data_IF_028149991995
#
_entry.id   IF_028149991995
#
_cell.length_a   1.000
_cell.length_b   1.000
_cell.length_c   1.000
_cell.angle_alpha   90.00
_cell.angle_beta   90.00
_cell.angle_gamma   90.00
#
_symmetry.space_group_name_H-M   'P 1'
#
loop_
_entity.id
_entity.type
_entity.pdbx_description
1 polymer ?
#
# COMPACT_ATOMS: atom_id res chain seq x y z
N UNK A 1 -27.93 -11.76 -17.79
CA UNK A 1 -26.84 -11.03 -17.57
C UNK A 1 -27.44 -11.46 -15.55
N UNK A 2 -27.19 -11.42 -14.77
CA UNK A 2 -26.98 -11.82 -13.48
C UNK A 2 -26.35 -10.77 -13.11
N UNK A 3 -27.17 -9.96 -12.01
CA UNK A 3 -27.22 -8.50 -11.53
C UNK A 3 -26.98 -9.05 -9.85
N UNK A 4 -25.90 -8.90 -9.50
CA UNK A 4 -25.37 -9.11 -7.79
C UNK A 4 -25.89 -7.72 -7.04
N UNK A 5 -26.47 -7.71 -6.59
CA UNK A 5 -26.85 -6.19 -5.63
C UNK A 5 -26.01 -6.34 -4.57
N UNK A 6 -25.77 -5.12 -4.00
CA UNK A 6 -24.64 -4.96 -2.69
C UNK A 6 -25.14 -5.85 -1.33
N UNK A 7 -26.40 -6.23 -1.25
CA UNK A 7 -26.63 -7.05 -0.50
C UNK A 7 -26.18 -8.46 -0.19
N UNK A 8 -25.47 -8.98 -1.37
CA UNK A 8 -24.65 -9.98 -1.66
C UNK A 8 -23.07 -9.65 -1.55
N UNK A 9 -22.69 -8.93 -1.00
CA UNK A 9 -21.59 -8.86 -0.32
C UNK A 9 -21.27 -8.90 1.57
N UNK A 10 -20.46 -9.44 1.84
CA UNK A 10 -20.44 -10.27 3.10
C UNK A 10 -19.73 -8.77 4.00
N UNK A 11 -18.95 -7.53 3.11
CA UNK A 11 -18.37 -6.65 3.58
C UNK A 11 -18.88 -5.47 2.76
N UNK A 12 -19.59 -4.17 3.21
CA UNK A 12 -19.69 -3.36 3.10
C UNK A 12 -18.56 -2.82 2.28
N UNK A 13 -19.11 -2.13 0.76
CA UNK A 13 -17.88 -1.35 0.08
C UNK A 13 -18.69 0.40 0.33
N UNK A 14 -17.57 0.89 1.08
CA UNK A 14 -17.60 2.78 0.79
C UNK A 14 -16.67 3.40 -0.29
N UNK A 15 -17.46 3.84 -1.34
CA UNK A 15 -16.36 4.62 -2.19
C UNK A 15 -16.11 6.14 -2.07
N UNK A 16 -15.40 6.85 -2.34
CA UNK A 16 -14.66 8.13 -2.35
C UNK A 16 -13.94 8.44 -3.43
N UNK A 17 -13.90 9.54 -3.67
CA UNK A 17 -13.76 9.77 -5.60
C UNK A 17 -13.27 11.22 -5.20
N UNK A 18 -11.97 11.30 -5.62
CA UNK A 18 -10.91 12.71 -4.99
C UNK A 18 -10.58 13.23 -6.51
N UNK A 19 -10.83 14.62 -6.73
CA UNK A 19 -10.74 15.36 -8.15
C UNK A 19 -9.53 15.77 -7.90
N UNK A 20 -8.38 15.32 -8.44
CA UNK A 20 -7.01 16.16 -8.51
C UNK A 20 -6.71 17.16 -9.74
N UNK A 21 -6.15 17.81 -9.22
CA UNK A 21 -6.29 19.20 -10.12
C UNK A 21 -4.45 18.81 -11.39
N UNK A 22 -4.80 19.21 -12.16
CA UNK A 22 -3.88 19.63 -13.58
C UNK A 22 -4.48 18.46 -14.11
N UNK A 23 -3.35 18.67 -15.70
CA UNK A 23 -3.63 18.54 -17.06
C UNK A 23 -3.15 16.70 -16.82
N UNK A 24 -4.03 15.61 -17.44
CA UNK A 24 -3.77 14.57 -17.16
C UNK A 24 -2.24 13.63 -17.73
N UNK A 25 -1.64 13.40 -16.94
CA UNK A 25 -0.14 12.87 -17.57
C UNK A 25 0.86 13.92 -16.95
N UNK A 26 0.56 15.12 -16.64
CA UNK A 26 1.73 16.04 -16.49
C UNK A 26 2.13 15.81 -15.26
N UNK A 27 3.50 16.29 -14.77
CA UNK A 27 4.11 16.22 -13.76
C UNK A 27 3.42 17.12 -12.97
N UNK A 28 2.89 18.25 -12.44
CA UNK A 28 2.37 18.46 -12.03
C UNK A 28 0.94 17.71 -10.90
N UNK A 29 0.10 17.22 -12.34
CA UNK A 29 -0.63 16.38 -11.88
C UNK A 29 -0.28 14.75 -10.78
N UNK A 30 0.91 14.33 -11.08
CA UNK A 30 1.48 13.51 -10.65
C UNK A 30 1.56 13.47 -9.18
N UNK A 31 2.36 14.65 -9.37
CA UNK A 31 2.90 15.59 -8.04
C UNK A 31 1.54 15.79 -6.78
N UNK A 32 0.34 16.31 -7.60
CA UNK A 32 -0.43 16.80 -6.35
C UNK A 32 -1.42 15.36 -5.90
N UNK A 33 -1.51 14.18 -7.17
CA UNK A 33 -2.02 12.68 -7.25
C UNK A 33 -0.78 11.90 -5.97
N UNK A 34 0.38 12.16 -6.17
CA UNK A 34 1.47 11.35 -4.69
C UNK A 34 0.93 12.16 -3.52
N UNK A 35 0.71 13.80 -3.23
CA UNK A 35 0.79 14.68 -2.43
C UNK A 35 -1.11 13.87 -1.79
N UNK A 36 -2.25 13.66 -2.76
CA UNK A 36 -3.61 13.59 -2.56
C UNK A 36 -3.43 12.40 -1.44
N UNK A 37 -2.36 10.92 -2.13
CA UNK A 37 -2.64 9.97 -1.89
C UNK A 37 -1.80 9.93 -0.73
N UNK A 38 -0.60 10.69 -0.11
CA UNK A 38 0.14 10.54 0.93
C UNK A 38 -0.72 11.29 2.00
N UNK A 39 -1.65 12.19 2.02
CA UNK A 39 -2.59 12.92 3.03
C UNK A 39 -3.82 11.43 3.43
N UNK A 40 -4.20 11.08 2.26
CA UNK A 40 -5.31 9.83 2.57
C UNK A 40 -4.43 8.26 3.21
N UNK A 41 -3.40 7.92 3.14
CA UNK A 41 -3.01 6.56 3.40
C UNK A 41 -2.20 7.42 5.05
N UNK A 42 -1.81 8.73 5.56
CA UNK A 42 -1.45 9.01 6.62
C UNK A 42 -3.10 9.45 7.37
N UNK A 43 -3.63 9.85 6.97
CA UNK A 43 -5.30 9.85 7.80
C UNK A 43 -5.56 8.36 8.13
N UNK A 44 -5.68 7.39 7.05
CA UNK A 44 -5.96 6.12 7.23
C UNK A 44 -5.14 5.29 8.46
N UNK A 45 -3.76 5.42 8.49
CA UNK A 45 -3.05 4.85 8.93
C UNK A 45 -3.14 5.63 10.94
N UNK A 46 -3.28 6.80 10.72
CA UNK A 46 -3.62 7.44 12.19
C UNK A 46 -4.72 7.48 12.55
N UNK A 47 -5.86 6.40 11.44
CA UNK A 47 -7.00 6.25 12.69
C UNK A 47 -7.37 4.68 12.90
N UNK A 48 -5.59 4.02 13.11
CA UNK A 48 -5.47 2.19 13.19
C UNK A 48 -5.93 1.34 12.12
N UNK A 49 -5.64 1.83 10.41
CA UNK A 49 -6.46 0.87 9.53
C UNK A 49 -4.99 0.49 8.99
N UNK A 50 -4.63 -0.39 8.46
CA UNK A 50 -4.07 -1.08 6.87
C UNK A 50 -4.51 -0.51 5.70
N UNK A 51 -3.34 -0.17 4.56
CA UNK A 51 -3.35 0.71 3.60
C UNK A 51 -3.15 0.18 2.54
N UNK A 52 -4.38 -0.36 1.44
CA UNK A 52 -3.04 -1.03 0.42
C UNK A 52 -3.10 -0.08 -0.83
N UNK A 53 -2.39 -0.03 -1.55
CA UNK A 53 -2.38 1.30 -2.38
C UNK A 53 -1.91 0.60 -3.81
N UNK A 54 -2.65 0.90 -4.95
CA UNK A 54 -2.89 0.09 -5.91
C UNK A 54 -2.60 1.27 -7.46
N UNK A 55 -1.08 1.10 -7.72
CA UNK A 55 -0.60 1.09 -9.08
C UNK A 55 -0.43 0.44 -10.47
N UNK A 56 -0.43 1.47 -11.02
CA UNK A 56 -0.33 0.21 -12.86
C UNK A 56 0.73 -0.66 -13.49
N UNK A 57 1.51 -0.03 -12.84
CA UNK A 57 3.01 -0.69 -13.16
C UNK A 57 4.03 -1.32 -12.48
N UNK A 58 4.30 -2.16 -12.57
CA UNK A 58 5.40 -2.84 -11.41
C UNK A 58 6.78 -1.84 -10.54
N UNK A 59 6.98 -0.80 -11.82
CA UNK A 59 8.05 0.26 -11.61
C UNK A 59 7.35 1.00 -10.63
N UNK A 60 6.08 0.94 -10.69
CA UNK A 60 5.59 2.45 -10.10
C UNK A 60 5.19 2.30 -8.87
N UNK A 61 5.11 0.76 -8.33
CA UNK A 61 5.11 -0.15 -7.28
C UNK A 61 6.19 0.48 -6.38
N UNK A 62 7.72 0.53 -6.29
CA UNK A 62 8.63 0.84 -5.78
C UNK A 62 8.83 1.93 -5.45
N UNK A 63 8.92 2.88 -6.82
CA UNK A 63 8.74 4.55 -7.20
C UNK A 63 7.75 5.68 -6.09
N UNK A 64 6.42 4.83 -6.29
CA UNK A 64 5.44 5.51 -5.25
C UNK A 64 5.55 5.26 -3.90
N UNK A 65 5.82 3.75 -3.19
CA UNK A 65 6.53 3.49 -2.47
C UNK A 65 7.36 4.29 -1.76
N UNK A 66 8.78 4.81 -2.39
CA UNK A 66 9.85 5.44 -2.30
C UNK A 66 9.21 6.86 -1.45
N UNK A 67 8.69 7.41 -2.94
CA UNK A 67 7.80 9.04 -2.80
C UNK A 67 7.22 9.02 -1.58
N UNK A 68 6.23 8.31 -1.12
CA UNK A 68 5.60 8.46 0.08
C UNK A 68 6.61 8.49 1.33
N UNK A 69 7.58 7.44 1.23
CA UNK A 69 8.22 7.56 2.15
C UNK A 69 9.17 8.86 2.52
N UNK A 70 9.53 9.44 1.16
CA UNK A 70 10.00 10.48 1.10
C UNK A 70 9.25 11.67 1.69
N UNK A 71 8.27 11.71 1.23
CA UNK A 71 6.93 12.69 1.47
C UNK A 71 6.92 12.59 3.25
N UNK A 72 7.03 11.43 3.48
CA UNK A 72 6.79 11.26 5.44
C UNK A 72 8.06 11.45 6.05
N UNK A 73 9.11 11.35 5.71
CA UNK A 73 10.64 11.47 6.19
C UNK A 73 10.58 13.88 5.75
N UNK A 74 10.25 14.20 4.90
CA UNK A 74 10.71 15.28 4.90
C UNK A 74 9.18 16.16 5.41
N UNK A 75 7.72 15.75 5.93
CA UNK A 75 6.84 16.30 6.70
C UNK A 75 7.04 15.60 8.62
N UNK A 76 8.05 14.44 8.78
CA UNK A 76 8.78 14.40 9.85
C UNK A 76 7.46 13.15 10.62
N UNK A 77 6.72 13.04 9.45
CA UNK A 77 5.78 11.68 9.99
C UNK A 77 5.87 10.42 9.85
N UNK A 78 7.21 9.92 9.38
CA UNK A 78 7.78 8.66 9.31
C UNK A 78 7.77 7.39 10.11
N UNK A 79 7.45 8.41 11.70
CA UNK A 79 7.41 7.38 12.53
C UNK A 79 6.23 6.83 12.95
N UNK A 80 5.14 7.37 12.02
CA UNK A 80 3.26 7.26 12.57
C UNK A 80 3.47 5.39 11.54
N UNK A 81 4.06 5.32 10.06
CA UNK A 81 3.79 4.57 10.17
C UNK A 81 4.75 2.74 10.31
N UNK A 82 5.65 3.52 11.28
CA UNK A 82 7.06 2.12 11.69
C UNK A 82 6.12 1.50 12.54
N UNK A 83 6.10 0.07 12.25
CA UNK A 83 5.72 -1.32 13.32
C UNK A 83 6.70 -1.78 13.72
N UNK A 84 7.89 -1.18 14.20
CA UNK A 84 8.49 -1.80 15.07
C UNK A 84 8.32 -2.39 17.13
N UNK A 85 7.10 -1.66 17.31
CA UNK A 85 6.60 -2.21 18.63
C UNK A 85 5.41 -3.26 18.17
N UNK A 86 5.17 -3.83 16.89
CA UNK A 86 4.58 -4.88 16.87
C UNK A 86 5.73 -6.38 17.74
N UNK A 87 4.32 -7.27 17.97
CA UNK A 87 5.37 -8.35 18.64
C UNK A 87 6.30 -9.57 17.70
N UNK A 88 5.87 -9.19 16.68
CA UNK A 88 6.48 -10.54 15.46
C UNK A 88 7.56 -9.76 14.67
N UNK A 89 7.70 -8.17 14.86
CA UNK A 89 8.77 -7.29 14.17
C UNK A 89 9.94 -8.02 13.73
N UNK A 90 10.43 -8.36 14.69
CA UNK A 90 11.78 -8.69 15.24
C UNK A 90 11.93 -9.88 14.23
N UNK A 91 11.55 -11.08 14.73
CA UNK A 91 11.42 -11.98 13.23
C UNK A 91 11.11 -11.85 11.92
N UNK A 92 9.84 -10.80 11.63
CA UNK A 92 9.92 -10.58 10.16
C UNK A 92 11.23 -9.99 10.19
N UNK A 93 11.84 -8.83 10.89
CA UNK A 93 13.31 -8.39 10.22
C UNK A 93 14.05 -9.09 9.62
N UNK A 94 14.08 -10.26 10.73
CA UNK A 94 15.40 -11.12 10.11
C UNK A 94 15.25 -11.74 8.72
N UNK A 95 14.12 -12.37 8.81
CA UNK A 95 13.31 -12.83 7.57
C UNK A 95 13.37 -12.28 6.49
N UNK A 96 13.29 -10.86 6.21
CA UNK A 96 13.87 -9.98 5.17
C UNK A 96 15.42 -9.61 5.16
N UNK A 97 15.82 -9.60 6.09
CA UNK A 97 16.91 -9.44 5.95
C UNK A 97 17.99 -10.86 5.35
N UNK A 98 17.17 -12.01 5.12
CA UNK A 98 17.83 -13.02 4.34
C UNK A 98 17.26 -12.55 2.84
N UNK A 99 16.29 -12.08 2.20
CA UNK A 99 16.22 -11.68 0.96
C UNK A 99 16.70 -10.63 0.61
N UNK A 100 16.94 -10.96 -0.91
CA UNK A 100 17.69 -10.11 -2.00
C UNK A 100 17.32 -8.35 -2.53
N UNK A 101 15.97 -8.58 -2.28
CA UNK A 101 14.84 -7.19 -2.52
C UNK A 101 15.48 -6.21 -1.67
N UNK A 102 16.38 -5.54 -2.14
CA UNK A 102 17.14 -4.13 -1.39
C UNK A 102 15.88 -3.17 -0.92
N UNK A 103 14.98 -2.85 -1.90
CA UNK A 103 13.86 -2.02 -2.10
C UNK A 103 12.90 -2.40 -0.78
N UNK A 104 12.34 -3.84 -0.84
CA UNK A 104 11.76 -4.57 0.32
C UNK A 104 12.41 -4.67 1.86
N UNK A 105 13.37 -4.46 1.95
CA UNK A 105 14.51 -4.04 2.80
C UNK A 105 14.19 -2.75 3.39
N UNK A 106 14.66 -1.54 2.90
CA UNK A 106 14.44 -0.26 2.95
C UNK A 106 12.75 -0.07 3.31
N UNK A 107 12.13 -0.65 2.86
CA UNK A 107 10.33 -0.41 2.91
C UNK A 107 10.09 -0.38 4.48
N UNK A 108 10.46 -1.98 4.66
CA UNK A 108 10.10 -2.39 5.65
C UNK A 108 10.15 -2.22 7.14
N UNK A 109 11.45 -1.58 7.35
CA UNK A 109 11.93 -0.72 8.49
C UNK A 109 10.88 0.73 8.96
N UNK A 110 10.24 1.06 8.00
CA UNK A 110 8.99 2.55 7.68
C UNK A 110 7.53 1.32 7.82
N UNK A 111 7.19 0.57 7.83
CA UNK A 111 5.97 0.00 7.84
C UNK A 111 5.45 -0.17 6.79
N UNK A 112 6.39 0.02 5.31
CA UNK A 112 6.30 0.04 4.27
C UNK A 112 6.32 -1.17 3.56
N UNK A 113 5.28 -1.87 2.74
CA UNK A 113 5.30 -2.87 1.78
C UNK A 113 5.49 -2.68 0.19
N UNK A 114 5.66 -3.80 -0.40
CA UNK A 114 5.60 -3.73 -2.16
C UNK A 114 5.27 -5.24 -2.09
N UNK A 115 4.49 -5.12 -3.19
CA UNK A 115 4.30 -6.73 -3.49
C UNK A 115 3.56 -6.00 -5.43
N UNK A 116 4.37 -7.20 -6.03
CA UNK A 116 3.90 -7.14 -7.36
C UNK A 116 4.86 -8.20 -8.02
N UNK A 117 4.38 -8.61 -9.64
CA UNK A 117 4.68 -9.94 -9.97
C UNK A 117 6.21 -9.83 -10.13
N UNK A 118 6.78 -9.17 -10.47
CA UNK A 118 8.83 -9.23 -10.71
C UNK A 118 9.10 -10.27 -9.14
N UNK A 119 8.63 -9.57 -8.15
CA UNK A 119 8.98 -10.16 -6.89
C UNK A 119 9.30 -12.10 -6.79
N UNK A 120 10.51 -12.53 -6.34
CA UNK A 120 10.52 -14.00 -6.14
C UNK A 120 9.13 -14.23 -5.21
N UNK A 121 8.09 -15.35 -5.30
CA UNK A 121 7.76 -16.24 -4.63
C UNK A 121 7.33 -16.13 -3.25
N UNK A 122 8.83 -16.25 -2.85
CA UNK A 122 9.29 -16.74 -1.13
C UNK A 122 8.67 -15.00 -0.47
N UNK A 123 9.18 -14.06 -1.48
CA UNK A 123 9.69 -12.70 -1.32
C UNK A 123 7.73 -11.99 -1.18
N UNK A 124 7.32 -12.48 -1.85
CA UNK A 124 5.67 -12.18 -2.27
C UNK A 124 4.56 -12.60 -0.77
N UNK A 125 4.39 -13.90 -0.60
CA UNK A 125 4.36 -14.77 0.48
C UNK A 125 4.73 -14.22 1.95
N UNK A 126 5.86 -13.60 2.06
CA UNK A 126 6.55 -12.99 3.39
C UNK A 126 5.89 -11.39 3.76
N UNK A 127 5.47 -10.68 2.17
CA UNK A 127 4.88 -9.31 2.05
C UNK A 127 3.25 -9.32 2.72
N UNK A 128 2.82 -11.17 2.24
CA UNK A 128 0.86 -11.14 2.32
C UNK A 128 0.90 -11.05 4.19
N UNK A 129 2.05 -12.08 4.39
CA UNK A 129 1.84 -12.59 5.74
C UNK A 129 2.15 -11.52 7.03
N UNK A 130 3.12 -10.42 6.74
CA UNK A 130 3.44 -9.47 7.41
C UNK A 130 2.18 -8.59 7.23
N UNK A 131 1.79 -8.37 6.34
CA UNK A 131 0.31 -7.67 5.78
C UNK A 131 -0.65 -7.97 7.23
N UNK A 132 -1.09 -9.67 6.68
CA UNK A 132 -1.72 -10.07 7.27
C UNK A 132 -1.56 -10.23 9.10
N UNK A 133 -0.19 -10.36 9.45
CA UNK A 133 0.06 -10.08 11.25
C UNK A 133 -0.43 -8.48 11.30
N UNK A 134 -0.43 -7.12 10.32
CA UNK A 134 -0.06 -6.33 11.10
C UNK A 134 1.08 -5.62 10.97
N UNK A 135 1.97 -6.32 10.67
CA UNK A 135 3.59 -6.10 10.64
C UNK A 135 4.10 -4.86 10.00
N UNK A 136 2.85 -4.49 8.34
CA UNK A 136 3.26 -3.44 7.62
C UNK A 136 2.17 -2.91 7.69
N UNK A 137 1.61 -1.38 8.05
CA UNK A 137 0.67 -0.51 7.64
C UNK A 137 0.23 -0.12 6.45
N UNK A 138 1.10 -0.07 5.31
CA UNK A 138 0.83 0.47 4.20
C UNK A 138 1.44 -0.61 3.13
N UNK A 139 1.09 -1.21 2.07
CA UNK A 139 1.27 -2.38 0.89
C UNK A 139 1.03 -1.53 -0.46
N UNK A 140 1.78 -1.34 -1.35
CA UNK A 140 2.01 -0.84 -2.76
C UNK A 140 1.66 -2.38 -3.77
N UNK A 141 0.74 -2.35 -4.21
CA UNK A 141 0.48 -3.70 -5.33
C UNK A 141 0.63 -3.33 -6.99
N UNK A 142 1.45 -3.83 -7.82
CA UNK A 142 0.57 -3.45 -9.15
C UNK A 142 -0.38 -3.99 -9.95
N UNK A 143 -1.38 -5.03 -9.25
CA UNK A 143 -2.42 -5.51 -9.42
C UNK A 143 -3.55 -6.06 -8.32
N UNK A 144 -4.78 -6.04 -8.44
CA UNK A 144 -5.72 -6.65 -7.43
C UNK A 144 -5.79 -8.23 -7.59
N UNK A 145 -5.73 -8.12 -8.48
CA UNK A 145 -5.69 -9.94 -8.17
C UNK A 145 -4.40 -11.01 -7.70
N UNK A 146 -3.56 -10.49 -7.11
CA UNK A 146 -2.49 -11.07 -6.82
C UNK A 146 -2.34 -11.22 -4.94
N UNK A 147 -3.34 -10.84 -4.56
CA UNK A 147 -3.63 -11.39 -2.64
C UNK A 147 -4.74 -12.12 -3.06
N UNK A 148 -4.17 -13.13 -2.46
CA UNK A 148 -5.29 -14.14 -1.48
C UNK A 148 -5.28 -13.49 -0.25
N UNK A 149 -5.71 -12.58 -0.61
CA UNK A 149 -6.32 -12.00 1.23
C UNK A 149 -7.31 -13.01 1.92
N UNK A 150 -7.06 -13.36 2.40
CA UNK A 150 -8.27 -14.19 3.12
C UNK A 150 -9.13 -13.05 3.94
N UNK A 151 -10.43 -13.51 4.01
CA UNK A 151 -11.90 -12.50 4.39
C UNK A 151 -11.57 -12.35 5.75
N UNK A 152 -10.08 -12.45 6.38
CA UNK A 152 -9.72 -12.48 7.96
C UNK A 152 -9.25 -10.69 7.84
N UNK A 153 -9.33 -9.98 6.79
CA UNK A 153 -8.78 -8.61 6.62
C UNK A 153 -10.11 -7.62 6.79
N UNK A 154 -10.43 -7.09 7.77
CA UNK A 154 -11.88 -6.92 8.64
C UNK A 154 -11.56 -5.19 8.39
N UNK A 155 -10.53 -4.55 7.76
CA UNK A 155 -10.26 -3.13 7.45
C UNK A 155 -8.96 -3.12 6.60
N UNK A 156 -8.88 -3.22 5.78
CA UNK A 156 -7.99 -2.57 4.91
C UNK A 156 -8.68 -1.37 4.08
N UNK A 157 -8.26 -0.22 3.21
CA UNK A 157 -8.47 0.65 2.85
C UNK A 157 -7.68 0.25 1.61
N UNK A 158 -8.11 0.68 0.73
CA UNK A 158 -8.23 0.70 -0.71
C UNK A 158 -7.69 2.33 -1.87
N UNK A 159 -6.76 2.43 -1.68
CA UNK A 159 -6.38 3.91 -2.42
C UNK A 159 -5.81 3.31 -3.89
N UNK A 160 -6.30 3.74 -4.54
CA UNK A 160 -6.72 3.58 -6.61
C UNK A 160 -6.43 5.39 -7.10
N UNK A 161 -5.28 5.25 -7.27
CA UNK A 161 -4.44 6.71 -7.53
C UNK A 161 -4.69 6.25 -9.07
N UNK A 162 -6.20 6.84 -9.92
CA UNK A 162 -6.43 6.72 -10.60
C UNK A 162 -6.01 8.00 -11.79
N UNK A 163 -4.83 7.87 -12.96
CA UNK A 163 -4.33 8.99 -13.50
C UNK A 163 -5.74 8.26 -15.05
N UNK A 164 -6.57 9.27 -15.22
CA UNK A 164 -7.44 8.88 -16.65
C UNK A 164 -6.56 9.16 -17.51
N UNK A 165 -5.98 8.55 -18.31
CA UNK A 165 -5.54 8.98 -19.97
C UNK A 165 -7.07 8.76 -20.73
N UNK A 166 -7.33 10.11 -20.96
CA UNK A 166 -8.15 9.87 -22.51
C UNK A 166 -7.81 9.00 -23.42
#
# INVERSE_FOLDING_TARGET
MFYFDSSFRPIPLEQHFIAIRGKPGSIESRKNLDRVTFEKVTELVGQGHQVMVFVHARKETVKTAMGLKEIALTEGSLDEFSCEEHPQWSFFRRSIGESRNKEMKQLFDNGFGIHHAGMLRSDRNMMERMFEARAIKVTFLSQPSALHLDSSIHRSYVVLPHLHGG
#
